data_IF_676162642135
#
_entry.id   IF_676162642135
#
_cell.length_a   1.000
_cell.length_b   1.000
_cell.length_c   1.000
_cell.angle_alpha   90.00
_cell.angle_beta   90.00
_cell.angle_gamma   90.00
#
_symmetry.space_group_name_H-M   'P 1'
#
loop_
_entity.id
_entity.type
_entity.pdbx_description
1 polymer ?
#
# COMPACT_ATOMS: atom_id res chain seq x y z
N UNK A 1 -12.88 1.53 -21.44
CA UNK A 1 -13.25 2.09 -20.14
C UNK A 1 -13.66 1.40 -19.40
N UNK A 2 -12.32 1.59 -18.26
CA UNK A 2 -11.96 1.32 -16.85
C UNK A 2 -13.56 1.11 -16.28
N UNK A 3 -13.51 0.25 -15.43
CA UNK A 3 -14.99 -0.10 -14.83
C UNK A 3 -14.89 1.31 -13.55
N UNK A 4 -15.66 1.82 -13.38
CA UNK A 4 -16.06 2.91 -12.49
C UNK A 4 -15.76 1.98 -10.77
N UNK A 5 -15.93 1.33 -10.77
CA UNK A 5 -16.01 0.35 -9.36
C UNK A 5 -14.55 -0.07 -9.05
N UNK A 6 -13.90 -0.67 -7.47
CA UNK A 6 -13.21 -1.06 -7.00
C UNK A 6 -13.12 -2.66 -7.74
N UNK A 7 -11.88 -2.65 -8.21
CA UNK A 7 -11.39 -4.33 -9.36
C UNK A 7 -11.28 -5.06 -7.99
N UNK A 8 -10.49 -6.11 -8.04
CA UNK A 8 -10.34 -7.65 -7.11
C UNK A 8 -9.79 -8.45 -8.39
N UNK A 9 -8.70 -9.25 -7.83
CA UNK A 9 -8.04 -10.37 -8.48
C UNK A 9 -7.93 -11.25 -7.02
N UNK A 10 -8.14 -12.38 -7.53
CA UNK A 10 -7.64 -13.94 -6.39
C UNK A 10 -7.02 -14.67 -6.87
N UNK A 11 -6.02 -15.17 -6.13
CA UNK A 11 -4.24 -15.96 -6.88
C UNK A 11 -4.61 -16.84 -5.00
N UNK A 12 -4.36 -17.99 -5.98
CA UNK A 12 -4.21 -19.32 -5.23
C UNK A 12 -5.88 -20.30 -4.58
N UNK A 13 -5.60 -20.92 -3.68
CA UNK A 13 -6.77 -21.81 -3.13
C UNK A 13 -7.47 -21.17 -1.95
N UNK A 14 -8.95 -21.21 -1.83
CA UNK A 14 -9.65 -20.76 -1.13
C UNK A 14 -9.32 -21.08 0.68
N UNK A 15 -8.66 -22.57 0.73
CA UNK A 15 -8.20 -23.10 2.00
C UNK A 15 -7.28 -22.59 2.40
N UNK A 16 -6.29 -22.06 1.54
CA UNK A 16 -5.12 -21.19 2.32
C UNK A 16 -5.34 -19.54 3.05
N UNK A 17 -4.24 -19.40 3.90
CA UNK A 17 -4.72 -17.96 4.47
C UNK A 17 -4.21 -17.05 3.65
N UNK A 18 -5.50 -15.92 3.95
CA UNK A 18 -5.72 -15.06 2.75
C UNK A 18 -5.23 -14.05 3.39
N UNK A 19 -4.56 -13.10 2.13
CA UNK A 19 -3.66 -11.66 2.34
C UNK A 19 -4.25 -10.93 1.76
N UNK A 20 -4.37 -10.11 1.64
CA UNK A 20 -5.56 -9.00 1.58
C UNK A 20 -4.82 -7.88 1.33
N UNK A 21 -4.42 -7.49 -0.45
CA UNK A 21 -3.34 -5.98 -0.21
C UNK A 21 -3.64 -4.85 -0.98
N UNK A 22 -3.78 -3.83 0.00
CA UNK A 22 -3.95 -2.62 -0.20
C UNK A 22 -3.17 -1.84 -1.08
N UNK A 23 -3.98 -1.31 -2.16
CA UNK A 23 -2.18 -0.63 -3.13
C UNK A 23 -2.22 0.88 -2.49
N UNK A 24 -0.99 1.40 -3.02
CA UNK A 24 -0.58 2.32 -2.33
C UNK A 24 -0.97 4.03 -2.96
N UNK A 25 -0.28 4.95 -3.47
CA UNK A 25 -0.92 6.21 -4.14
C UNK A 25 -1.24 6.26 -5.34
N UNK A 26 -0.29 4.96 -6.44
CA UNK A 26 -0.88 4.51 -7.66
C UNK A 26 -2.37 3.78 -7.65
N UNK A 27 -2.56 3.40 -6.56
CA UNK A 27 -3.87 2.85 -6.44
C UNK A 27 -4.17 1.28 -7.12
N UNK A 28 -3.59 0.49 -7.82
CA UNK A 28 -3.47 -0.59 -8.40
C UNK A 28 -2.67 -1.92 -8.35
N UNK A 29 -2.43 -2.75 -8.62
CA UNK A 29 -1.77 -3.82 -8.87
C UNK A 29 -0.51 -3.98 -9.47
N UNK A 30 -0.63 -3.09 -10.50
CA UNK A 30 0.85 -2.96 -10.80
C UNK A 30 2.51 -2.90 -10.56
N UNK A 31 2.12 -2.28 -9.01
CA UNK A 31 3.95 -2.59 -8.69
C UNK A 31 3.99 -4.00 -7.72
N UNK A 32 3.08 -4.98 -7.96
CA UNK A 32 2.83 -5.73 -7.11
C UNK A 32 3.35 -7.31 -7.39
N UNK A 33 3.43 -7.45 -8.71
CA UNK A 33 3.88 -8.65 -9.68
C UNK A 33 4.82 -9.30 -9.42
N UNK A 34 6.12 -8.92 -8.73
CA UNK A 34 7.23 -9.08 -8.14
C UNK A 34 7.23 -10.06 -6.68
N UNK A 35 6.42 -9.19 -5.71
CA UNK A 35 5.66 -9.92 -4.28
C UNK A 35 4.52 -10.69 -4.78
N UNK A 36 3.49 -10.88 -5.85
CA UNK A 36 2.79 -12.29 -6.05
C UNK A 36 3.60 -13.40 -6.44
N UNK A 37 4.50 -13.06 -7.29
CA UNK A 37 5.82 -14.43 -8.08
C UNK A 37 6.25 -14.95 -6.68
N UNK A 38 6.50 -13.92 -6.03
CA UNK A 38 7.52 -14.50 -4.60
C UNK A 38 7.05 -15.16 -3.89
N UNK A 39 5.88 -14.84 -3.52
CA UNK A 39 4.55 -15.79 -2.65
C UNK A 39 4.25 -17.14 -2.86
N UNK A 40 4.09 -16.88 -4.24
CA UNK A 40 3.63 -18.23 -4.94
C UNK A 40 1.93 -18.91 -4.34
N UNK A 41 1.99 -20.31 -4.16
CA UNK A 41 0.67 -20.91 -3.71
C UNK A 41 0.93 -20.84 -2.27
N UNK A 42 1.90 -20.20 -1.31
CA UNK A 42 1.49 -20.15 -0.04
C UNK A 42 0.34 -19.47 0.71
N UNK A 43 0.08 -18.93 -0.04
CA UNK A 43 -1.22 -18.02 0.95
C UNK A 43 -2.38 -17.55 -0.39
N UNK A 44 -3.67 -17.53 0.00
CA UNK A 44 -4.47 -17.07 -1.11
C UNK A 44 -4.49 -15.26 -1.06
N UNK A 45 -3.71 -14.58 -2.11
CA UNK A 45 -3.45 -13.62 -2.02
C UNK A 45 -4.59 -12.67 -2.74
N UNK A 46 -5.21 -11.36 -2.89
CA UNK A 46 -6.09 -10.77 -3.10
C UNK A 46 -5.62 -9.45 -3.33
N UNK A 47 -5.53 -9.02 -4.41
CA UNK A 47 -4.55 -7.52 -5.13
C UNK A 47 -6.01 -6.89 -5.49
N UNK A 48 -5.69 -5.39 -5.23
CA UNK A 48 -6.96 -4.83 -5.60
C UNK A 48 -6.41 -3.68 -6.30
N UNK A 49 -7.26 -2.77 -6.95
CA UNK A 49 -7.34 -1.68 -8.05
C UNK A 49 -8.28 -0.75 -7.96
N UNK A 50 -8.36 0.40 -6.78
CA UNK A 50 -9.20 1.42 -6.32
C UNK A 50 -9.47 2.09 -7.86
N UNK A 51 -10.83 2.55 -8.12
CA UNK A 51 -11.74 4.09 -9.01
C UNK A 51 -10.41 5.03 -8.92
N UNK A 52 -10.51 5.77 -9.67
CA UNK A 52 -9.73 6.83 -9.81
C UNK A 52 -10.65 8.13 -9.72
N UNK A 53 -11.55 7.90 -8.61
CA UNK A 53 -12.40 8.93 -7.66
C UNK A 53 -11.47 10.02 -7.49
N UNK A 54 -12.33 11.10 -7.37
CA UNK A 54 -11.79 12.62 -6.68
C UNK A 54 -12.91 12.70 -5.61
N UNK A 55 -13.48 12.02 -4.98
CA UNK A 55 -14.41 12.35 -4.09
C UNK A 55 -14.59 11.53 -2.80
N UNK A 56 -14.27 10.06 -3.13
CA UNK A 56 -13.92 8.92 -1.71
C UNK A 56 -13.09 9.59 -0.98
N UNK A 57 -13.63 9.66 0.30
CA UNK A 57 -13.26 9.36 1.36
C UNK A 57 -12.62 7.74 2.01
N UNK A 58 -12.00 8.02 2.74
CA UNK A 58 -11.34 6.35 3.39
C UNK A 58 -12.73 5.92 4.10
N UNK A 59 -13.55 6.27 4.07
CA UNK A 59 -14.80 5.67 4.86
C UNK A 59 -15.60 4.58 3.56
N UNK A 60 -15.68 5.12 2.20
CA UNK A 60 -15.68 4.82 1.44
C UNK A 60 -15.08 3.80 0.38
N UNK A 61 -14.12 4.00 0.82
CA UNK A 61 -12.74 3.18 0.50
C UNK A 61 -12.63 2.01 0.98
N UNK A 62 -13.36 2.24 2.58
CA UNK A 62 -12.78 0.67 3.47
C UNK A 62 -14.67 -0.23 2.58
N UNK A 63 -15.35 0.77 3.14
CA UNK A 63 -17.05 0.11 2.65
C UNK A 63 -16.98 -0.46 1.36
N UNK A 64 -16.28 -0.06 0.16
CA UNK A 64 -16.10 -0.38 -0.81
C UNK A 64 -15.47 -1.57 -1.30
N UNK A 65 -14.17 -1.35 -0.13
CA UNK A 65 -13.17 -3.15 0.01
C UNK A 65 -14.21 -3.89 0.47
N UNK A 66 -14.88 -3.60 1.59
CA UNK A 66 -15.77 -4.60 2.27
C UNK A 66 -16.82 -5.15 1.38
N UNK A 67 -17.19 -4.41 0.75
CA UNK A 67 -18.29 -4.87 -0.29
C UNK A 67 -17.77 -6.22 -1.46
N UNK A 68 -16.24 -5.70 -1.75
CA UNK A 68 -15.86 -6.41 -2.90
C UNK A 68 -15.44 -7.38 -2.71
N UNK A 69 -14.63 -7.84 -0.93
CA UNK A 69 -14.35 -8.74 -0.35
C UNK A 69 -15.64 -10.29 -0.42
N UNK A 70 -16.64 -9.15 0.48
CA UNK A 70 -17.95 -9.82 0.34
C UNK A 70 -18.58 -10.92 -0.84
N UNK A 71 -18.64 -9.80 -2.28
CA UNK A 71 -19.53 -10.30 -2.84
C UNK A 71 -18.20 -11.58 -3.89
N UNK A 72 -16.62 -11.46 -3.49
CA UNK A 72 -16.11 -12.82 -3.86
C UNK A 72 -15.53 -13.90 -2.93
N UNK A 73 -16.68 -14.34 -2.05
CA UNK A 73 -16.47 -15.53 -0.49
C UNK A 73 -15.74 -14.78 0.13
N UNK A 74 -14.77 -13.73 0.07
CA UNK A 74 -13.67 -13.50 1.44
C UNK A 74 -14.08 -13.29 2.80
N UNK A 75 -13.89 -13.66 3.92
CA UNK A 75 -15.09 -13.44 5.00
C UNK A 75 -13.86 -12.97 6.10
N UNK A 76 -13.07 -13.58 5.71
CA UNK A 76 -11.93 -12.96 6.89
C UNK A 76 -10.00 -13.06 5.92
N UNK A 77 -9.11 -12.13 6.81
CA UNK A 77 -7.46 -12.51 6.20
C UNK A 77 -7.42 -11.50 6.46
N UNK A 78 -5.74 -11.53 6.27
CA UNK A 78 -4.98 -10.96 6.82
C UNK A 78 -4.57 -9.17 5.73
N UNK A 79 -4.76 -8.09 6.45
CA UNK A 79 -4.86 -6.44 5.55
C UNK A 79 -3.28 -6.17 5.43
N UNK A 80 -2.11 -6.15 4.29
CA UNK A 80 -1.40 -6.05 3.55
C UNK A 80 -1.70 -4.28 3.16
N UNK A 81 -1.74 -3.68 3.63
CA UNK A 81 -1.55 -1.57 3.63
C UNK A 81 -0.26 -1.43 3.41
N UNK A 82 -0.39 -1.09 1.57
CA UNK A 82 1.28 -0.49 0.92
C UNK A 82 1.01 1.04 1.35
N UNK A 83 1.82 2.01 1.42
CA UNK A 83 1.80 3.39 1.82
C UNK A 83 0.49 3.96 2.17
N UNK A 84 0.07 4.52 0.96
CA UNK A 84 -1.58 5.11 0.93
C UNK A 84 -2.66 4.01 1.80
N UNK A 85 -2.25 2.80 1.12
CA UNK A 85 -3.08 1.38 1.60
C UNK A 85 -3.45 1.49 2.84
N UNK A 86 -2.58 1.97 3.51
CA UNK A 86 -2.31 1.83 5.06
C UNK A 86 -3.69 3.11 5.42
N UNK A 87 -4.08 3.81 5.44
CA UNK A 87 -5.13 4.99 5.16
C UNK A 87 -6.55 3.84 5.30
N UNK A 88 -7.01 3.57 3.90
CA UNK A 88 -8.50 2.53 3.77
C UNK A 88 -7.97 1.42 4.63
N UNK A 89 -6.95 0.65 5.04
CA UNK A 89 -6.68 -0.03 6.07
C UNK A 89 -7.57 0.32 7.40
N UNK A 90 -6.35 1.04 8.00
CA UNK A 90 -6.96 1.24 9.35
C UNK A 90 -8.53 2.29 9.39
N UNK A 91 -8.98 2.51 8.36
CA UNK A 91 -10.52 2.81 8.48
C UNK A 91 -11.32 1.48 8.79
N UNK A 92 -10.83 0.57 7.65
CA UNK A 92 -11.64 -0.76 8.08
C UNK A 92 -11.21 -1.29 9.46
N UNK A 93 -10.20 -1.11 10.03
CA UNK A 93 -9.86 -1.87 11.12
C UNK A 93 -11.17 -0.96 12.21
N UNK A 94 -11.16 0.71 11.86
CA UNK A 94 -11.56 1.63 12.62
C UNK A 94 -13.16 1.08 13.06
N UNK A 95 -13.66 0.52 11.95
CA UNK A 95 -15.12 -0.07 11.42
C UNK A 95 -15.24 -1.71 12.08
N UNK A 96 -14.25 -1.79 11.95
CA UNK A 96 -14.47 -3.48 12.60
C UNK A 96 -15.60 -4.15 11.94
N UNK A 97 -16.05 -4.02 11.07
CA UNK A 97 -17.03 -4.98 10.25
C UNK A 97 -16.61 -6.36 9.63
N UNK A 98 -15.27 -5.71 8.91
CA UNK A 98 -14.46 -7.21 8.51
C UNK A 98 -13.55 -7.90 9.61
N UNK A 99 -13.17 -9.28 9.79
CA UNK A 99 -12.79 -9.95 10.24
C UNK A 99 -11.84 -10.16 10.47
N UNK A 100 -10.63 -9.14 9.94
CA UNK A 100 -9.04 -8.99 9.85
C UNK A 100 -8.78 -9.86 10.75
N UNK A 101 -7.40 -11.49 10.49
CA UNK A 101 -6.48 -11.75 11.50
C UNK A 101 -5.52 -10.83 12.33
N UNK A 102 -5.07 -9.96 11.26
CA UNK A 102 -4.22 -8.56 12.03
C UNK A 102 -3.96 -7.68 10.52
N UNK A 103 -2.69 -6.85 10.97
CA UNK A 103 -2.46 -5.75 10.01
C UNK A 103 -1.38 -6.03 9.33
N UNK A 104 -0.68 -5.99 8.19
CA UNK A 104 0.85 -5.70 7.40
C UNK A 104 0.87 -4.39 7.22
N UNK A 105 1.68 -3.06 7.54
CA UNK A 105 2.22 -2.05 7.15
C UNK A 105 3.34 -2.29 5.91
N UNK A 106 3.40 -2.23 4.86
CA UNK A 106 4.34 -2.28 3.48
C UNK A 106 4.88 -0.51 3.51
N UNK A 107 5.97 -0.18 4.17
CA UNK A 107 6.48 1.45 3.94
C UNK A 107 5.04 2.40 4.28
N UNK A 108 4.19 1.68 4.99
CA UNK A 108 3.03 2.51 5.47
C UNK A 108 2.97 3.16 6.81
N UNK A 109 1.97 3.34 7.06
CA UNK A 109 2.05 4.72 8.51
C UNK A 109 0.38 4.32 8.86
N UNK A 110 0.66 5.06 10.37
CA UNK A 110 -0.78 5.70 10.77
C UNK A 110 -0.95 6.73 10.65
N UNK A 111 -0.48 7.71 11.11
CA UNK A 111 -0.59 9.26 10.78
C UNK A 111 0.96 9.62 10.06
N UNK A 112 1.15 10.44 8.53
CA UNK A 112 2.50 10.38 8.36
C UNK A 112 3.09 11.34 9.22
N UNK A 113 4.28 10.86 9.31
CA UNK A 113 5.04 12.00 9.99
C UNK A 113 5.33 13.26 9.53
N UNK A 114 5.68 13.10 8.20
CA UNK A 114 5.71 14.69 7.16
C UNK A 114 3.91 15.25 7.08
N UNK A 115 3.58 15.85 7.69
CA UNK A 115 2.03 15.96 7.00
C UNK A 115 2.14 17.06 6.19
N UNK A 116 3.26 18.30 6.67
CA UNK A 116 3.65 19.62 5.87
C UNK A 116 3.97 19.24 4.62
N UNK A 117 5.15 18.44 4.32
CA UNK A 117 5.30 18.04 3.03
C UNK A 117 4.40 16.53 2.25
N UNK A 118 3.35 16.35 2.66
CA UNK A 118 2.32 15.65 2.47
C UNK A 118 1.79 16.67 1.63
N UNK A 119 1.05 18.02 2.42
CA UNK A 119 0.47 18.90 1.61
C UNK A 119 0.94 19.78 1.03
N UNK A 120 1.97 19.92 0.78
CA UNK A 120 3.17 20.58 -0.14
C UNK A 120 3.06 19.82 -1.67
N UNK A 121 3.12 18.22 -1.45
CA UNK A 121 3.29 17.24 -2.26
C UNK A 121 1.55 17.60 -3.32
N UNK A 122 0.64 17.64 -2.39
CA UNK A 122 -0.41 17.56 -2.72
C UNK A 122 -0.92 19.26 -3.39
N UNK A 123 -0.14 20.42 -3.32
CA UNK A 123 -0.26 21.55 -4.04
C UNK A 123 0.66 21.44 -4.88
N UNK A 124 1.60 21.15 -5.23
CA UNK A 124 2.60 20.77 -6.33
C UNK A 124 2.08 19.67 -7.40
N UNK A 125 1.30 18.63 -6.99
CA UNK A 125 0.87 17.91 -8.02
C UNK A 125 -0.29 18.23 -8.56
N UNK A 126 -1.06 19.30 -7.49
CA UNK A 126 -2.16 19.73 -8.67
C UNK A 126 -1.93 21.34 -9.39
N UNK A 127 -0.66 21.39 -9.42
CA UNK A 127 -0.07 22.32 -10.62
C UNK A 127 0.67 22.06 -11.44
N UNK A 128 1.29 21.04 -11.29
CA UNK A 128 2.38 20.38 -12.60
C UNK A 128 1.05 19.81 -13.61
N UNK A 129 1.65 20.15 -14.79
CA UNK A 129 0.92 19.64 -15.84
C UNK A 129 1.21 17.92 -16.06
N UNK A 130 0.17 17.32 -16.67
CA UNK A 130 0.33 16.27 -17.06
C UNK A 130 1.79 15.89 -17.10
N UNK A 131 2.28 16.60 -18.18
CA UNK A 131 3.52 16.00 -19.15
C UNK A 131 4.72 15.77 -18.08
N UNK A 132 4.32 17.35 -16.59
CA UNK A 132 5.79 17.20 -15.72
C UNK A 132 5.65 16.15 -14.68
N UNK A 133 4.47 15.64 -14.73
CA UNK A 133 4.11 14.50 -13.55
C UNK A 133 4.59 13.53 -14.37
N UNK A 134 4.25 12.86 -15.49
CA UNK A 134 4.79 12.17 -16.47
C UNK A 134 6.10 11.90 -16.43
N UNK A 135 6.82 13.23 -16.79
CA UNK A 135 8.53 13.27 -16.45
C UNK A 135 8.86 13.15 -15.61
N UNK A 136 8.25 13.61 -14.27
CA UNK A 136 9.15 12.97 -12.57
C UNK A 136 8.67 11.54 -12.68
N UNK A 137 7.89 10.95 -13.05
CA UNK A 137 7.69 9.07 -12.97
C UNK A 137 8.96 8.94 -13.80
N UNK A 138 8.77 8.91 -15.49
CA UNK A 138 10.11 8.34 -16.09
C UNK A 138 11.52 8.88 -15.50
N UNK A 139 11.61 9.82 -14.63
CA UNK A 139 13.32 10.48 -13.82
C UNK A 139 13.06 9.36 -13.24
N UNK A 140 12.25 9.17 -11.79
CA UNK A 140 11.96 8.13 -11.08
C UNK A 140 12.92 6.51 -11.56
N UNK A 141 11.92 6.34 -12.66
CA UNK A 141 11.88 4.77 -13.34
C UNK A 141 12.90 4.93 -13.89
N UNK A 142 13.91 5.84 -14.52
CA UNK A 142 15.67 5.87 -15.05
C UNK A 142 16.48 5.56 -13.69
N UNK A 143 16.31 6.29 -12.50
CA UNK A 143 17.09 5.78 -11.10
C UNK A 143 16.39 4.87 -11.10
N UNK A 144 15.15 4.02 -10.67
CA UNK A 144 15.24 2.88 -10.41
C UNK A 144 15.24 1.83 -11.20
N UNK A 145 15.53 1.84 -12.69
CA UNK A 145 16.04 0.81 -13.53
C UNK A 145 17.60 0.72 -13.27
N UNK A 146 18.23 2.21 -13.50
CA UNK A 146 19.80 1.60 -12.75
C UNK A 146 20.44 0.83 -11.95
N UNK A 147 19.26 1.39 -10.45
CA UNK A 147 18.87 0.48 -9.03
C UNK A 147 19.22 -0.72 -9.44
N UNK A 148 17.58 -0.97 -9.68
CA UNK A 148 17.34 -2.36 -10.34
C UNK A 148 17.83 -3.39 -11.10
N UNK A 149 18.56 -2.90 -12.37
CA UNK A 149 19.01 -3.47 -13.33
C UNK A 149 19.21 -4.93 -13.06
N UNK A 150 19.67 -5.51 -12.18
CA UNK A 150 19.81 -7.15 -11.99
C UNK A 150 18.56 -7.73 -11.51
N UNK A 151 17.34 -7.31 -11.78
CA UNK A 151 15.88 -7.79 -11.54
C UNK A 151 15.22 -7.21 -12.73
N UNK A 152 14.85 -8.30 -13.78
CA UNK A 152 13.95 -8.35 -14.78
C UNK A 152 12.87 -8.34 -14.46
N UNK A 153 12.08 -8.71 -13.50
CA UNK A 153 11.33 -8.57 -13.16
C UNK A 153 10.53 -7.27 -12.62
N UNK A 154 11.27 -6.36 -11.44
CA UNK A 154 10.84 -5.16 -11.52
C UNK A 154 11.21 -4.34 -12.30
N UNK A 155 12.21 -4.33 -13.10
CA UNK A 155 12.45 -3.88 -14.20
C UNK A 155 10.89 -3.86 -15.06
N UNK A 156 10.63 -5.06 -15.69
CA UNK A 156 8.88 -5.31 -16.31
C UNK A 156 7.91 -4.27 -15.31
N UNK A 157 8.03 -4.41 -13.81
CA UNK A 157 7.11 -3.72 -13.07
C UNK A 157 7.25 -2.17 -13.67
N UNK A 158 8.35 -1.90 -13.48
CA UNK A 158 8.43 -0.20 -13.43
C UNK A 158 7.78 0.29 -15.09
N UNK A 159 8.08 -0.32 -15.71
CA UNK A 159 8.05 -0.22 -17.12
C UNK A 159 6.09 -0.10 -17.46
N UNK A 160 5.66 -1.30 -16.92
CA UNK A 160 4.35 -1.50 -16.97
C UNK A 160 3.56 -0.04 -16.07
N UNK A 161 4.11 0.40 -15.18
CA UNK A 161 3.66 1.62 -13.74
C UNK A 161 3.71 2.92 -14.97
N UNK A 162 5.09 3.04 -15.74
CA UNK A 162 5.29 3.90 -16.41
C UNK A 162 4.16 4.42 -17.26
N UNK A 163 4.04 3.29 -18.08
CA UNK A 163 2.83 3.19 -19.50
C UNK A 163 1.66 3.21 -19.21
N UNK A 164 0.65 2.85 -18.21
CA UNK A 164 -0.32 3.48 -17.68
C UNK A 164 -0.70 4.11 -16.54
N UNK A 165 0.22 5.82 -17.13
CA UNK A 165 -0.41 6.72 -16.16
C UNK A 165 -0.84 7.96 -16.98
N UNK A 166 -2.30 8.27 -16.49
CA UNK A 166 -3.62 9.48 -17.09
C UNK A 166 -3.79 10.70 -16.31
N UNK A 167 -4.03 11.67 -16.88
CA UNK A 167 -4.30 12.97 -16.27
C UNK A 167 -5.31 12.45 -14.61
N UNK A 168 -6.04 11.31 -15.32
CA UNK A 168 -7.17 10.83 -14.40
C UNK A 168 -5.92 10.16 -12.69
N UNK A 169 -4.97 9.68 -13.39
CA UNK A 169 -4.48 8.99 -12.06
C UNK A 169 -3.58 9.98 -11.43
N UNK A 170 -3.08 10.98 -11.84
CA UNK A 170 -2.61 12.16 -11.23
C UNK A 170 -3.21 12.86 -10.28
N UNK A 171 -4.51 13.59 -11.06
CA UNK A 171 -5.63 14.37 -9.93
C UNK A 171 -6.06 12.90 -9.09
N UNK A 172 -6.50 11.48 -9.21
CA UNK A 172 -6.33 10.51 -7.99
C UNK A 172 -5.41 10.37 -6.89
N UNK A 173 -4.33 10.50 -7.45
CA UNK A 173 -3.17 10.39 -6.50
C UNK A 173 -3.45 11.68 -5.71
N UNK A 174 -3.08 13.14 -6.13
CA UNK A 174 -3.67 14.40 -5.29
C UNK A 174 -4.44 14.07 -4.34
N UNK A 175 -5.86 13.89 -4.89
CA UNK A 175 -6.52 13.28 -3.91
C UNK A 175 -6.30 12.30 -2.77
N UNK A 176 -5.94 11.59 -2.94
CA UNK A 176 -5.41 10.34 -2.03
C UNK A 176 -3.94 10.94 -1.01
N UNK A 177 -3.15 11.53 -1.77
CA UNK A 177 -2.66 13.15 -1.20
C UNK A 177 -3.39 13.62 0.07
N UNK A 178 -4.20 14.74 -0.17
CA UNK A 178 -5.15 15.03 0.79
C UNK A 178 -5.58 14.37 1.64
N UNK A 179 -6.65 13.18 1.47
CA UNK A 179 -6.86 12.10 2.18
C UNK A 179 -5.99 11.90 3.53
N UNK A 180 -4.35 11.51 2.89
CA UNK A 180 -3.37 11.22 3.63
C UNK A 180 -2.94 12.47 4.70
N UNK A 181 -3.32 13.77 4.43
CA UNK A 181 -2.97 14.89 4.84
C UNK A 181 -3.87 14.96 5.73
N UNK A 182 -4.96 14.87 5.65
CA UNK A 182 -6.27 15.09 6.71
C UNK A 182 -6.36 14.09 7.91
N UNK A 183 -6.36 12.78 7.25
CA UNK A 183 -6.41 11.42 8.34
C UNK A 183 -5.39 11.53 9.60
N UNK A 184 -6.09 11.45 10.53
CA UNK A 184 -5.47 10.64 11.78
C UNK A 184 -6.00 9.66 12.38
N UNK A 185 -5.99 8.34 12.31
CA UNK A 185 -6.04 7.16 12.90
C UNK A 185 -5.38 6.59 14.01
N UNK A 186 -4.94 7.88 14.71
CA UNK A 186 -3.93 7.17 15.55
C UNK A 186 -4.62 6.51 16.98
N UNK A 187 -6.49 6.72 17.13
CA UNK A 187 -7.07 6.52 18.07
C UNK A 187 -7.14 5.01 17.87
N UNK A 188 -7.18 4.88 16.39
CA UNK A 188 -7.54 3.62 16.02
C UNK A 188 -6.33 2.51 16.50
N UNK A 189 -5.20 2.86 16.55
CA UNK A 189 -3.97 2.14 16.38
C UNK A 189 -3.59 2.20 17.73
N UNK A 190 -4.12 3.37 18.63
CA UNK A 190 -3.70 2.83 19.93
C UNK A 190 -4.67 1.73 20.59
N UNK A 191 -5.75 1.43 20.10
CA UNK A 191 -6.77 0.48 20.71
C UNK A 191 -6.72 -0.68 20.20
N UNK A 192 -6.50 -1.01 19.03
CA UNK A 192 -6.68 -1.93 17.96
C UNK A 192 -6.27 -3.22 18.92
N UNK A 193 -6.32 -4.55 19.42
CA UNK A 193 -6.06 -5.63 19.79
C UNK A 193 -5.29 -6.69 18.51
N UNK A 194 -5.97 -6.24 17.24
CA UNK A 194 -5.45 -6.78 15.99
C UNK A 194 -3.79 -7.26 16.07
N UNK A 195 -3.22 -7.95 15.66
CA UNK A 195 -1.83 -7.99 15.41
C UNK A 195 -1.46 -6.90 14.41
N UNK A 196 -0.24 -5.80 14.95
CA UNK A 196 0.09 -5.42 13.62
C UNK A 196 1.47 -5.46 13.45
N UNK A 197 2.23 -5.77 12.41
CA UNK A 197 3.70 -5.80 12.16
C UNK A 197 3.61 -4.74 10.42
N UNK A 198 5.02 -4.60 10.81
CA UNK A 198 5.24 -3.15 9.86
C UNK A 198 6.93 -3.81 8.71
N UNK A 199 6.23 -3.44 7.47
CA UNK A 199 7.91 -3.48 6.84
C UNK A 199 8.41 -1.67 6.20
N UNK A 200 9.31 -1.59 6.14
CA UNK A 200 10.12 -0.50 5.66
C UNK A 200 11.16 -0.71 4.88
N UNK A 201 11.86 -0.06 4.23
CA UNK A 201 13.30 0.14 3.13
C UNK A 201 13.67 1.11 4.35
N UNK A 202 15.18 0.40 3.95
CA UNK A 202 16.08 1.34 4.21
C UNK A 202 16.15 2.28 4.01
N UNK A 203 16.27 2.49 2.65
CA UNK A 203 16.24 3.61 1.71
C UNK A 203 15.24 4.70 1.61
N UNK A 204 13.68 4.29 1.77
CA UNK A 204 12.62 4.68 1.69
C UNK A 204 13.01 6.24 1.91
N UNK A 205 12.79 7.12 0.79
CA UNK A 205 13.04 8.57 0.72
C UNK A 205 11.44 9.50 1.24
N UNK A 206 10.35 8.57 1.23
CA UNK A 206 9.10 9.21 1.21
C UNK A 206 9.09 9.63 2.68
N UNK A 207 8.26 7.66 3.40
CA UNK A 207 8.22 8.22 4.58
C UNK A 207 9.19 7.75 5.60
N UNK A 208 9.75 8.47 6.64
CA UNK A 208 11.04 8.58 7.37
C UNK A 208 10.16 7.28 8.29
N UNK A 209 10.61 6.12 8.14
CA UNK A 209 10.51 4.86 8.64
C UNK A 209 10.97 5.02 10.39
N UNK A 210 11.96 5.57 10.83
CA UNK A 210 12.81 5.85 12.66
C UNK A 210 11.50 6.69 13.12
N UNK A 211 10.49 7.56 12.65
CA UNK A 211 9.68 8.21 13.09
C UNK A 211 8.58 7.17 13.20
N UNK A 212 7.95 6.47 12.17
CA UNK A 212 6.68 5.77 12.54
C UNK A 212 7.12 4.52 13.30
N UNK A 213 8.56 3.73 13.13
CA UNK A 213 9.03 2.55 13.88
C UNK A 213 8.89 3.24 15.77
N UNK A 214 9.40 4.64 15.72
CA UNK A 214 9.08 5.25 17.44
C UNK A 214 7.77 5.19 17.23
N UNK A 215 7.05 5.70 16.88
CA UNK A 215 5.61 6.26 17.26
C UNK A 215 4.73 4.58 17.38
N UNK A 216 5.03 3.64 16.69
CA UNK A 216 4.22 2.50 16.27
C UNK A 216 4.77 1.64 17.53
N UNK A 217 6.17 1.79 18.06
CA UNK A 217 6.57 1.24 19.44
C UNK A 217 6.10 1.75 20.71
N UNK A 218 5.58 3.12 20.63
CA UNK A 218 5.56 3.81 21.61
C UNK A 218 3.66 3.48 21.97
N UNK A 219 3.25 3.76 20.96
CA UNK A 219 1.92 4.18 21.22
C UNK A 219 0.77 2.97 19.98
N UNK A 220 1.09 1.83 19.88
CA UNK A 220 0.64 0.56 19.38
C UNK A 220 0.75 0.22 19.95
N UNK A 221 0.12 -0.64 21.36
CA UNK A 221 0.04 -2.03 22.01
C UNK A 221 0.71 -3.37 21.27
N UNK A 222 -0.77 -3.25 20.22
CA UNK A 222 -0.53 -4.48 19.16
C UNK A 222 0.38 -4.71 18.29
N UNK A 223 1.65 -4.10 18.25
CA UNK A 223 2.36 -4.22 17.74
C UNK A 223 3.46 -5.21 17.65
N UNK A 224 3.84 -6.06 17.37
CA UNK A 224 4.39 -7.17 17.05
C UNK A 224 5.76 -7.54 16.72
N UNK A 225 5.92 -6.87 15.73
CA UNK A 225 7.05 -6.69 14.91
C UNK A 225 7.50 -5.59 14.23
N UNK A 226 8.45 -4.91 13.81
CA UNK A 226 9.32 -3.66 13.18
C UNK A 226 10.06 -3.89 12.30
N UNK A 227 10.40 -4.44 10.65
CA UNK A 227 11.36 -4.83 10.11
C UNK A 227 11.83 -3.84 9.23
N UNK A 228 12.85 -3.70 9.01
CA UNK A 228 13.63 -2.81 8.18
C UNK A 228 14.24 -3.68 7.11
N UNK A 229 14.29 -3.25 5.92
CA UNK A 229 15.03 -4.03 4.77
C UNK A 229 15.57 -3.38 4.56
N UNK A 230 17.18 -3.85 4.35
CA UNK A 230 18.25 -2.83 4.00
C UNK A 230 18.38 -2.31 2.57
N UNK A 231 17.70 -3.28 1.43
CA UNK A 231 18.53 -3.59 -0.19
C UNK A 231 16.66 -2.54 -0.45
N UNK A 232 15.90 -2.55 -0.07
CA UNK A 232 14.77 -1.95 -0.45
C UNK A 232 14.59 -0.35 -0.23
N UNK A 233 13.62 0.50 -0.91
CA UNK A 233 13.41 1.49 -0.83
C UNK A 233 11.71 1.65 -0.34
N UNK A 234 10.86 2.64 -0.60
CA UNK A 234 9.76 2.88 -0.06
C UNK A 234 8.61 1.95 -0.60
N UNK A 235 8.84 1.54 -1.78
CA UNK A 235 8.03 0.56 -2.41
C UNK A 235 9.02 -0.88 -1.94
N UNK A 236 8.71 -1.23 -1.02
CA UNK A 236 9.42 -2.62 -0.03
C UNK A 236 8.92 -3.77 -0.98
N UNK A 237 7.26 -4.09 -1.17
CA UNK A 237 7.33 -5.12 -1.72
C UNK A 237 7.52 -5.22 -3.19
N UNK A 238 7.88 -4.49 -4.11
CA UNK A 238 7.97 -4.53 -4.99
C UNK A 238 9.74 -4.66 -5.60
N UNK A 239 10.77 -3.53 -4.46
CA UNK A 239 11.77 -3.59 -4.43
C UNK A 239 12.66 -4.46 -3.94
N UNK A 240 12.21 -5.17 -2.95
CA UNK A 240 12.30 -6.70 -1.98
C UNK A 240 11.46 -7.68 -2.06
N UNK A 241 10.84 -8.12 -2.85
CA UNK A 241 9.82 -9.06 -2.78
C UNK A 241 10.38 -10.23 -2.34
N UNK A 242 11.18 -11.05 -1.90
CA UNK A 242 11.79 -12.48 -1.94
C UNK A 242 12.16 -11.78 -0.16
N UNK A 243 12.90 -10.99 0.50
CA UNK A 243 12.69 -10.69 1.80
C UNK A 243 11.48 -10.19 2.18
N UNK A 244 10.82 -9.65 1.58
CA UNK A 244 9.30 -8.94 2.21
C UNK A 244 8.53 -10.05 2.00
N UNK A 245 8.48 -10.93 1.46
CA UNK A 245 7.57 -12.29 1.51
C UNK A 245 7.76 -13.56 2.58
N UNK A 246 9.24 -13.66 2.74
CA UNK A 246 10.31 -14.28 3.77
C UNK A 246 9.70 -13.91 5.30
N UNK A 247 9.71 -12.59 5.50
CA UNK A 247 9.25 -11.84 6.54
C UNK A 247 8.06 -12.17 6.92
N UNK A 248 6.91 -11.90 6.10
CA UNK A 248 5.58 -11.89 5.92
C UNK A 248 4.98 -13.45 6.33
N UNK A 249 5.70 -13.95 5.93
CA UNK A 249 5.27 -15.70 5.71
C UNK A 249 5.92 -16.32 7.23
N UNK A 250 7.52 -15.67 7.69
CA UNK A 250 7.39 -15.91 9.29
C UNK A 250 6.60 -15.12 10.18
N UNK A 251 5.76 -14.15 9.66
CA UNK A 251 4.88 -13.55 10.97
C UNK A 251 3.81 -14.44 10.93
N UNK A 252 3.35 -15.42 9.96
CA UNK A 252 2.12 -15.50 9.40
C UNK A 252 1.93 -17.12 9.89
N UNK A 253 2.50 -17.94 9.73
CA UNK A 253 2.83 -18.86 9.33
C UNK A 253 4.12 -19.76 10.48
#
# INVERSE_FOLDING_TARGET
>A
MMPEGLQLRVHGAASLPTLIYLPGLHGDWTLIGGFRHALGNRMRFVEMAYPRTLTWSLEDYAAAIETALAANGITNGWLLGESFGSQPLWAMVGRGTFPAAGVILAGGFVKHPMRRAVRLAEKLTARISNTFFVWTIFSYAKIARFRYRRSPQTLATIDEFVVRRTELDRRAAQHRLHLIAENDPRHIARRTKLPVFALSGWLDPIVPWPFVRRWLKRNCPALRDYRVIASADHNVLSTAPRPAVEKILEWLL
#
